data_IF_590172143573
#
_entry.id   IF_590172143573
#
_cell.length_a   1.000
_cell.length_b   1.000
_cell.length_c   1.000
_cell.angle_alpha   90.00
_cell.angle_beta   90.00
_cell.angle_gamma   90.00
#
_symmetry.space_group_name_H-M   'P 1'
#
loop_
_entity.id
_entity.type
_entity.pdbx_description
1 polymer ?
#
# COMPACT_ATOMS: atom_id res chain seq x y z
N UNK A 1 -2.55 6.18 -5.47
CA UNK A 1 -2.32 7.61 -4.68
C UNK A 1 -1.07 6.93 -3.17
N UNK A 2 -0.14 7.80 -3.26
CA UNK A 2 0.82 7.31 -1.51
C UNK A 2 -0.33 7.01 -0.65
N UNK A 3 0.25 6.20 0.40
CA UNK A 3 -0.55 5.77 1.79
C UNK A 3 -0.46 7.46 2.72
N UNK A 4 0.43 8.52 2.76
CA UNK A 4 0.08 9.34 3.38
C UNK A 4 -1.26 9.99 2.60
N UNK A 5 -1.17 10.25 1.38
CA UNK A 5 -2.31 10.98 0.96
C UNK A 5 -3.54 10.28 1.32
N UNK A 6 -3.64 8.74 0.83
CA UNK A 6 -4.88 8.11 1.49
C UNK A 6 -5.03 8.57 2.55
N UNK A 7 -4.37 8.39 3.80
CA UNK A 7 -4.68 8.38 5.38
C UNK A 7 -5.31 9.52 5.75
N UNK A 8 -4.60 10.87 4.88
CA UNK A 8 -5.36 11.97 4.95
C UNK A 8 -6.58 12.60 4.48
N UNK A 9 -6.96 11.72 3.12
CA UNK A 9 -7.92 11.39 2.02
C UNK A 9 -8.78 11.10 3.19
N UNK A 10 -9.10 9.87 3.47
CA UNK A 10 -9.94 8.88 4.15
C UNK A 10 -10.43 9.75 5.76
N UNK A 11 -9.80 10.44 6.18
CA UNK A 11 -10.00 11.27 7.51
C UNK A 11 -9.30 9.86 8.79
N UNK A 12 -8.92 8.63 8.34
CA UNK A 12 -8.90 7.66 9.37
C UNK A 12 -7.45 8.11 10.53
N UNK A 13 -7.96 7.45 11.35
CA UNK A 13 -7.19 7.76 12.14
C UNK A 13 -5.80 6.53 12.09
N UNK A 14 -4.63 7.01 12.13
CA UNK A 14 -3.18 5.86 11.69
C UNK A 14 -3.27 4.68 12.47
N UNK A 15 -3.98 5.01 13.92
CA UNK A 15 -4.24 3.92 14.99
C UNK A 15 -5.32 2.80 14.34
N UNK A 16 -6.43 3.21 14.08
CA UNK A 16 -7.59 2.39 13.54
C UNK A 16 -7.29 1.65 12.20
N UNK A 17 -6.33 2.04 11.11
CA UNK A 17 -5.50 1.78 9.83
C UNK A 17 -4.28 0.83 10.16
N UNK A 18 -3.52 1.07 11.69
CA UNK A 18 -2.95 -0.39 12.59
C UNK A 18 -3.49 -1.25 12.44
N UNK A 19 -4.89 -0.87 13.44
CA UNK A 19 -4.79 -1.65 14.53
C UNK A 19 -5.77 -3.04 12.84
N UNK A 20 -6.82 -2.31 12.36
CA UNK A 20 -7.15 -3.46 11.02
C UNK A 20 -5.61 -3.93 10.71
N UNK A 21 -4.75 -3.76 10.41
CA UNK A 21 -3.68 -4.33 9.97
C UNK A 21 -2.73 -4.83 11.04
N UNK A 22 -3.21 -5.02 12.24
CA UNK A 22 -2.36 -5.65 13.72
C UNK A 22 -0.61 -5.02 13.49
N UNK A 23 -0.88 -3.87 13.57
CA UNK A 23 0.97 -3.34 13.94
C UNK A 23 0.30 -1.81 14.97
N UNK A 24 1.37 -1.12 14.96
CA UNK A 24 1.64 -0.28 15.50
C UNK A 24 1.57 0.83 15.28
N UNK A 25 0.97 2.09 15.41
CA UNK A 25 0.66 3.02 14.55
C UNK A 25 2.11 4.16 14.23
N UNK A 26 2.85 3.82 14.99
CA UNK A 26 3.82 4.44 14.91
C UNK A 26 4.96 3.88 13.36
N UNK A 27 4.71 2.63 13.27
CA UNK A 27 5.04 1.88 11.99
C UNK A 27 4.20 2.58 10.61
N UNK A 28 3.10 2.90 10.84
CA UNK A 28 2.13 3.58 10.00
C UNK A 28 2.66 4.45 9.73
N UNK A 29 2.87 5.16 10.62
CA UNK A 29 3.84 6.53 10.16
C UNK A 29 5.22 6.94 9.83
N UNK A 30 6.03 5.82 9.72
CA UNK A 30 7.07 5.48 9.08
C UNK A 30 6.53 5.26 8.06
N UNK A 31 5.94 4.45 7.25
CA UNK A 31 5.91 3.87 6.32
C UNK A 31 5.27 5.55 5.61
N UNK A 32 3.79 5.73 5.85
CA UNK A 32 3.44 7.01 5.13
C UNK A 32 4.47 8.29 4.99
N UNK A 33 5.62 8.48 5.77
CA UNK A 33 6.66 9.57 5.77
C UNK A 33 7.78 8.64 4.96
N UNK A 34 7.73 7.40 4.42
CA UNK A 34 8.93 6.85 3.16
C UNK A 34 9.97 6.50 4.02
N UNK A 35 9.99 6.79 5.68
CA UNK A 35 11.27 6.42 6.47
C UNK A 35 11.78 4.67 6.54
N UNK A 36 10.59 3.97 5.80
CA UNK A 36 10.68 2.57 6.04
C UNK A 36 9.90 2.04 5.00
N UNK A 37 10.23 1.26 4.55
CA UNK A 37 9.24 0.43 3.54
C UNK A 37 8.60 -0.85 3.69
N UNK A 38 7.21 -0.76 3.74
CA UNK A 38 6.27 -1.87 4.47
C UNK A 38 7.20 -3.43 3.69
N UNK A 39 7.01 -4.06 4.30
CA UNK A 39 7.16 -5.40 3.75
C UNK A 39 6.21 -6.26 3.27
N UNK A 40 6.49 -7.08 2.10
CA UNK A 40 5.35 -7.55 0.92
C UNK A 40 4.25 -8.27 1.66
N UNK A 41 3.94 -9.03 2.32
CA UNK A 41 2.88 -8.85 2.89
C UNK A 41 2.02 -8.19 3.22
N UNK A 42 2.84 -7.03 4.02
CA UNK A 42 1.86 -5.59 4.55
C UNK A 42 1.30 -4.80 3.60
N UNK A 43 2.29 -4.91 1.76
CA UNK A 43 1.75 -4.17 1.06
C UNK A 43 0.47 -4.82 0.13
N UNK A 44 0.64 -5.91 -0.05
CA UNK A 44 -0.71 -6.62 -0.28
C UNK A 44 -1.85 -6.51 0.38
N UNK A 45 -1.97 -6.56 1.91
CA UNK A 45 -2.70 -5.91 2.95
C UNK A 45 -3.04 -4.53 2.93
N UNK A 46 -2.32 -3.56 2.47
CA UNK A 46 -2.85 -2.16 2.68
C UNK A 46 -3.43 -2.19 1.28
N UNK A 47 -3.11 -2.72 0.23
CA UNK A 47 -3.66 -2.92 -0.97
C UNK A 47 -5.00 -3.15 -0.86
N UNK A 48 -5.45 -4.00 -0.31
CA UNK A 48 -6.39 -4.65 0.26
C UNK A 48 -7.52 -3.75 0.83
N UNK A 49 -6.98 -3.84 1.88
CA UNK A 49 -8.03 -2.53 2.62
C UNK A 49 -8.01 -1.03 2.15
N UNK A 50 -6.95 -0.38 1.53
CA UNK A 50 -7.26 0.69 0.39
C UNK A 50 -8.27 0.59 -0.35
N UNK A 51 -8.68 -0.35 -1.25
CA UNK A 51 -9.61 -1.11 -1.88
C UNK A 51 -8.73 -0.52 -3.48
N UNK A 52 -7.44 -0.81 -3.17
CA UNK A 52 -6.75 -0.17 -4.64
C UNK A 52 -6.07 1.14 -4.63
N UNK A 53 -7.06 1.86 -3.84
CA UNK A 53 -6.24 3.53 -4.00
C UNK A 53 -4.71 3.89 -3.60
N UNK A 54 -4.34 2.47 -3.00
CA UNK A 54 -3.15 2.66 -2.55
C UNK A 54 -2.33 0.99 -3.06
N UNK A 55 -1.11 1.22 -4.08
CA UNK A 55 -0.84 0.15 -5.02
C UNK A 55 0.41 -0.80 -4.34
N UNK A 56 0.57 -1.47 -4.53
CA UNK A 56 2.06 -2.33 -3.95
C UNK A 56 2.73 -1.72 -4.46
N UNK A 57 2.72 -1.29 -5.85
CA UNK A 57 3.56 -0.52 -6.51
C UNK A 57 3.89 0.87 -5.89
N UNK A 58 2.92 1.29 -4.83
CA UNK A 58 3.33 3.09 -4.74
C UNK A 58 3.80 2.52 -3.29
N UNK A 59 4.03 1.80 -2.60
CA UNK A 59 4.46 1.47 -1.19
C UNK A 59 6.06 1.00 -1.39
N UNK A 60 6.40 0.47 -2.51
CA UNK A 60 7.46 -0.37 -2.78
C UNK A 60 7.91 0.31 -3.99
N UNK A 61 8.45 1.62 -4.94
CA UNK A 61 8.33 1.64 -6.17
C UNK A 61 9.85 1.05 -6.45
N UNK A 62 10.81 1.14 -5.40
CA UNK A 62 12.17 0.34 -5.87
C UNK A 62 12.07 -0.97 -6.24
N UNK A 63 11.45 -2.28 -5.83
CA UNK A 63 11.53 -3.27 -5.76
C UNK A 63 10.51 -4.20 -6.21
N UNK A 64 9.27 -3.69 -6.01
CA UNK A 64 7.78 -4.24 -5.79
C UNK A 64 7.77 -5.23 -7.23
N UNK A 65 9.00 -5.22 -8.31
CA UNK A 65 8.81 -6.38 -9.61
C UNK A 65 9.76 -7.25 -9.36
N UNK A 66 10.60 -7.30 -8.01
CA UNK A 66 10.70 -8.69 -7.35
C UNK A 66 9.82 -9.28 -6.68
N UNK A 67 9.06 -8.53 -5.87
CA UNK A 67 7.96 -9.63 -5.08
C UNK A 67 6.87 -9.86 -5.77
N UNK A 68 6.49 -9.29 -6.91
CA UNK A 68 5.39 -9.03 -7.81
C UNK A 68 5.72 -9.29 -9.30
N UNK A 69 6.43 -10.05 -9.80
CA UNK A 69 6.79 -9.51 -11.49
C UNK A 69 5.57 -9.98 -11.99
N UNK A 70 4.56 -10.23 -11.71
CA UNK A 70 3.04 -10.92 -12.56
C UNK A 70 2.82 -8.96 -13.07
N UNK A 71 2.46 -8.35 -12.10
CA UNK A 71 2.25 -6.83 -11.97
C UNK A 71 3.37 -6.28 -13.28
N UNK A 72 4.21 -6.64 -13.20
CA UNK A 72 4.33 -5.72 -14.73
C UNK A 72 3.94 -5.77 -15.72
N UNK A 73 2.90 -6.93 -16.20
CA UNK A 73 2.70 -7.74 -17.05
C UNK A 73 1.31 -7.23 -17.42
N UNK A 74 0.57 -6.69 -16.61
CA UNK A 74 -0.96 -6.52 -16.04
C UNK A 74 -1.20 -5.48 -16.51
N UNK A 75 -1.09 -4.39 -16.83
CA UNK A 75 -0.79 -3.16 -17.38
C UNK A 75 -1.62 -3.58 -19.16
N UNK A 76 -1.81 -4.37 -19.56
CA UNK A 76 -2.20 -4.70 -20.99
C UNK A 76 -3.57 -5.48 -21.41
N UNK A 77 -4.54 -5.45 -20.01
CA UNK A 77 -5.77 -7.22 -20.32
C UNK A 77 -7.28 -6.55 -19.63
N UNK A 78 -7.04 -4.84 -19.86
CA UNK A 78 -8.60 -4.74 -19.50
C UNK A 78 -9.19 -3.69 -20.69
N UNK A 79 -8.94 -4.45 -21.75
CA UNK A 79 -10.16 -4.21 -22.86
C UNK A 79 -10.93 -5.75 -23.25
N UNK A 80 -12.34 -5.78 -22.86
CA UNK A 80 -13.05 -6.85 -23.12
C UNK A 80 -13.95 -7.36 -21.80
N UNK A 81 -14.97 -6.61 -22.03
CA UNK A 81 -16.83 -7.13 -22.00
C UNK A 81 -17.53 -6.06 -22.09
#
# INVERSE_FOLDING_TARGET
MDLRTYLTKVKHRQREFADSLGVTQGLISQWARGKALPPPNRCVAIERLTHGEVTRKELRPVDWAEYWPELEHTAQHEEGV
#
